data_IF_375687374164
#
_entry.id   IF_375687374164
#
_cell.length_a   1.000
_cell.length_b   1.000
_cell.length_c   1.000
_cell.angle_alpha   90.00
_cell.angle_beta   90.00
_cell.angle_gamma   90.00
#
_symmetry.space_group_name_H-M   'P 1'
#
loop_
_entity.id
_entity.type
_entity.pdbx_description
1 polymer ?
#
# COMPACT_ATOMS: atom_id res chain seq x y z
N UNK A 1 -51.97 20.61 -19.42
CA UNK A 1 -50.85 19.79 -20.40
C UNK A 1 -49.66 20.66 -19.89
N UNK A 2 -49.31 20.52 -17.98
CA UNK A 2 -48.11 21.41 -17.61
C UNK A 2 -47.40 21.01 -16.50
N UNK A 3 -47.39 19.94 -15.99
CA UNK A 3 -47.40 18.82 -14.63
C UNK A 3 -46.29 17.82 -15.02
N UNK A 4 -46.47 17.07 -16.20
CA UNK A 4 -45.88 16.11 -16.69
C UNK A 4 -44.55 16.40 -16.91
N UNK A 5 -44.31 17.18 -18.29
CA UNK A 5 -43.15 17.91 -18.66
C UNK A 5 -41.84 18.43 -18.07
N UNK A 6 -42.51 19.19 -16.79
CA UNK A 6 -41.31 20.17 -16.08
C UNK A 6 -40.73 18.99 -15.37
N UNK A 7 -41.41 17.92 -14.62
CA UNK A 7 -40.79 16.77 -14.08
C UNK A 7 -39.66 15.79 -15.17
N UNK A 8 -39.97 15.79 -16.64
CA UNK A 8 -39.38 14.93 -17.43
C UNK A 8 -37.73 15.83 -17.86
N UNK A 9 -38.06 17.18 -18.13
CA UNK A 9 -37.05 18.19 -18.25
C UNK A 9 -36.09 18.10 -17.04
N UNK A 10 -36.17 18.25 -15.80
CA UNK A 10 -35.69 17.94 -14.32
C UNK A 10 -34.96 16.78 -14.40
N UNK A 11 -35.40 16.04 -15.23
CA UNK A 11 -34.89 13.91 -15.14
C UNK A 11 -34.00 14.09 -16.23
N UNK A 12 -33.79 14.55 -17.22
CA UNK A 12 -33.15 14.80 -18.39
C UNK A 12 -32.13 15.48 -18.02
N UNK A 13 -32.27 16.63 -17.47
CA UNK A 13 -31.12 17.09 -16.80
C UNK A 13 -30.14 16.50 -15.83
N UNK A 14 -31.07 15.93 -14.95
CA UNK A 14 -30.23 15.23 -13.80
C UNK A 14 -29.05 13.91 -14.34
N UNK A 15 -30.11 13.14 -15.63
CA UNK A 15 -29.51 12.16 -16.35
C UNK A 15 -27.86 12.60 -17.06
N UNK A 16 -28.26 13.95 -17.31
CA UNK A 16 -27.31 14.33 -18.79
C UNK A 16 -25.88 14.83 -17.49
N UNK A 17 -26.19 15.79 -16.85
CA UNK A 17 -25.42 15.92 -15.79
C UNK A 17 -24.54 14.59 -15.24
N UNK A 18 -25.16 13.36 -14.94
CA UNK A 18 -25.13 11.88 -14.22
C UNK A 18 -24.06 11.49 -15.23
N UNK A 19 -24.37 11.37 -16.83
CA UNK A 19 -22.93 10.78 -17.12
C UNK A 19 -22.18 11.42 -18.14
N UNK A 20 -22.33 12.81 -17.77
CA UNK A 20 -20.57 13.90 -17.93
C UNK A 20 -19.88 13.27 -17.09
N UNK A 21 -20.48 13.50 -15.33
CA UNK A 21 -19.59 13.51 -14.27
C UNK A 21 -18.67 12.32 -14.43
N UNK A 22 -19.82 10.92 -14.65
CA UNK A 22 -19.09 9.69 -14.82
C UNK A 22 -17.77 9.37 -15.92
N UNK A 23 -18.23 10.11 -17.31
CA UNK A 23 -17.60 9.86 -18.15
C UNK A 23 -16.14 11.15 -18.09
N UNK A 24 -16.34 12.28 -17.39
CA UNK A 24 -14.85 12.77 -17.05
C UNK A 24 -13.89 12.31 -15.84
N UNK A 25 -14.95 11.49 -14.68
CA UNK A 25 -13.74 10.17 -13.79
C UNK A 25 -13.20 9.33 -14.29
N UNK A 26 -13.64 8.86 -15.50
CA UNK A 26 -13.03 7.75 -16.79
C UNK A 26 -11.80 8.63 -17.09
N UNK A 27 -11.88 9.56 -17.44
CA UNK A 27 -10.47 10.74 -18.24
C UNK A 27 -9.23 10.53 -17.29
N UNK A 28 -10.09 10.96 -15.90
CA UNK A 28 -8.94 11.59 -14.71
C UNK A 28 -8.65 10.47 -13.76
N UNK A 29 -8.96 8.81 -14.23
CA UNK A 29 -9.25 7.82 -13.24
C UNK A 29 -9.07 7.66 -12.70
N UNK A 30 -10.63 8.48 -11.82
CA UNK A 30 -11.15 8.22 -10.57
C UNK A 30 -12.04 7.22 -10.41
N UNK A 31 -11.38 6.09 -10.55
CA UNK A 31 -12.15 4.90 -10.38
C UNK A 31 -12.95 4.59 -8.92
N UNK A 32 -12.74 5.41 -7.94
CA UNK A 32 -13.11 5.17 -6.88
C UNK A 32 -14.20 6.15 -6.78
N UNK A 33 -14.39 7.17 -6.96
CA UNK A 33 -15.26 8.47 -7.24
C UNK A 33 -16.73 7.40 -8.30
N UNK A 34 -16.12 7.13 -9.44
CA UNK A 34 -17.04 6.74 -9.92
C UNK A 34 -18.08 5.41 -9.66
N UNK A 35 -17.37 4.32 -9.05
CA UNK A 35 -17.65 3.26 -7.79
C UNK A 35 -19.00 3.25 -7.32
N UNK A 36 -18.30 5.00 -6.38
CA UNK A 36 -18.97 5.21 -4.89
C UNK A 36 -20.33 6.53 -5.57
N UNK A 37 -20.54 6.72 -7.16
CA UNK A 37 -21.22 8.14 -7.16
C UNK A 37 -22.80 7.62 -6.95
N UNK A 38 -22.80 6.83 -7.13
CA UNK A 38 -24.61 6.43 -6.90
C UNK A 38 -24.37 6.31 -5.97
N UNK A 39 -23.92 5.70 -5.00
CA UNK A 39 -24.31 5.84 -3.37
C UNK A 39 -24.11 6.59 -2.41
N UNK A 40 -23.17 7.18 -2.79
CA UNK A 40 -22.83 9.05 -2.48
C UNK A 40 -24.09 9.86 -2.41
N UNK A 41 -24.49 10.08 -3.99
CA UNK A 41 -25.57 10.55 -4.48
C UNK A 41 -26.91 10.49 -3.88
N UNK A 42 -27.25 9.17 -3.98
CA UNK A 42 -28.77 8.39 -3.25
C UNK A 42 -28.56 9.05 -1.55
N UNK A 43 -27.35 8.83 -0.66
CA UNK A 43 -27.64 8.94 0.56
C UNK A 43 -27.35 10.72 0.88
N UNK A 44 -26.42 11.46 -0.42
CA UNK A 44 -26.69 13.10 -0.31
C UNK A 44 -28.32 13.41 0.23
N UNK A 45 -28.89 12.84 -1.42
CA UNK A 45 -30.12 13.28 -1.22
C UNK A 45 -30.95 12.89 -0.18
N UNK A 46 -31.11 11.60 0.41
CA UNK A 46 -31.88 11.68 1.49
C UNK A 46 -31.30 12.04 3.21
N UNK A 47 -30.40 12.68 3.20
CA UNK A 47 -29.81 13.42 4.34
C UNK A 47 -29.59 14.40 4.08
N UNK A 48 -29.45 15.52 2.61
CA UNK A 48 -29.67 17.05 2.52
C UNK A 48 -28.11 17.19 2.99
N UNK A 49 -27.44 16.03 2.24
CA UNK A 49 -25.74 16.95 2.59
C UNK A 49 -25.12 17.84 1.62
N UNK A 50 -24.74 18.74 2.17
CA UNK A 50 -24.38 20.07 1.99
C UNK A 50 -23.05 19.32 0.72
N UNK A 51 -23.47 19.79 -0.53
CA UNK A 51 -22.50 19.94 -1.68
C UNK A 51 -20.73 19.96 -1.50
N UNK A 52 -20.71 20.45 -0.53
CA UNK A 52 -19.07 20.16 0.46
C UNK A 52 -19.37 18.66 1.13
N UNK A 53 -20.00 17.98 1.42
CA UNK A 53 -19.66 16.81 2.46
C UNK A 53 -20.02 15.82 1.20
N UNK A 54 -20.76 16.63 -0.18
CA UNK A 54 -20.72 14.94 -1.23
C UNK A 54 -19.67 14.91 -1.98
N UNK A 55 -18.84 16.28 -2.17
CA UNK A 55 -17.36 15.85 -2.79
C UNK A 55 -16.37 15.26 -1.68
N UNK A 56 -16.05 15.71 -0.57
CA UNK A 56 -15.46 15.26 0.63
C UNK A 56 -15.93 13.42 0.44
N UNK A 57 -16.89 13.09 0.51
CA UNK A 57 -17.26 11.61 0.35
C UNK A 57 -16.93 11.05 -0.41
N UNK A 58 -16.86 11.65 -2.00
CA UNK A 58 -16.46 11.05 -3.34
C UNK A 58 -14.92 11.11 -3.24
N UNK A 59 -14.13 12.11 -2.78
CA UNK A 59 -12.86 12.00 -3.12
C UNK A 59 -12.01 11.20 -1.73
N UNK A 60 -13.03 10.78 -0.87
CA UNK A 60 -12.37 9.72 0.68
C UNK A 60 -12.84 8.23 -0.51
N UNK A 61 -14.03 8.14 -0.94
CA UNK A 61 -13.77 6.92 -1.59
C UNK A 61 -13.19 7.04 -2.74
N UNK A 62 -12.19 7.35 -3.69
CA UNK A 62 -11.16 7.74 -4.46
C UNK A 62 -10.36 7.39 -3.49
N UNK A 63 -9.71 8.15 -2.40
CA UNK A 63 -8.70 8.05 -1.92
C UNK A 63 -8.74 6.39 -1.49
N UNK A 64 -9.61 5.53 -0.94
CA UNK A 64 -9.58 4.36 -0.15
C UNK A 64 -9.56 2.83 -1.28
N UNK A 65 -9.83 3.36 -2.51
CA UNK A 65 -9.25 2.84 -3.99
C UNK A 65 -8.09 2.79 -4.49
N UNK A 66 -7.47 3.74 -4.31
CA UNK A 66 -6.32 4.38 -4.98
C UNK A 66 -5.62 3.27 -3.49
N UNK A 67 -5.48 3.25 -2.16
CA UNK A 67 -5.06 2.83 -1.46
C UNK A 67 -5.26 1.56 -1.52
N UNK A 68 -6.17 0.70 -1.20
CA UNK A 68 -6.64 -0.61 -1.75
C UNK A 68 -5.88 -1.17 -3.34
N UNK A 69 -5.72 -0.31 -4.51
CA UNK A 69 -5.41 -0.96 -5.02
C UNK A 69 -3.65 -0.76 -5.31
N UNK A 70 -3.60 -0.10 -4.24
CA UNK A 70 -1.87 0.26 -4.67
C UNK A 70 -1.43 -0.97 -3.53
N UNK A 71 -2.08 -1.17 -2.42
CA UNK A 71 -1.65 -2.56 -1.67
C UNK A 71 -1.99 -3.58 -2.23
N UNK A 72 -2.96 -3.90 -2.84
CA UNK A 72 -3.08 -4.92 -3.76
C UNK A 72 -2.00 -5.47 -4.60
N UNK A 73 -1.27 -4.11 -5.73
CA UNK A 73 -0.47 -4.25 -6.44
C UNK A 73 0.97 -4.55 -5.62
N UNK A 74 1.02 -3.84 -4.50
CA UNK A 74 2.34 -4.23 -3.51
C UNK A 74 2.40 -5.59 -3.45
N UNK A 75 1.10 -5.58 -3.11
CA UNK A 75 1.22 -7.78 -2.59
C UNK A 75 1.66 -8.70 -3.62
N UNK A 76 1.21 -8.50 -5.21
CA UNK A 76 1.49 -8.88 -6.22
C UNK A 76 3.07 -8.91 -6.66
N UNK A 77 3.65 -7.80 -6.28
CA UNK A 77 5.02 -7.73 -6.71
C UNK A 77 5.61 -8.36 -5.48
N UNK A 78 5.61 -8.74 -4.29
CA UNK A 78 6.03 -8.75 -3.04
C UNK A 78 6.47 -10.43 -2.90
N UNK A 79 5.68 -10.99 -3.66
CA UNK A 79 6.08 -12.80 -4.11
C UNK A 79 5.95 -13.05 -2.90
N UNK A 80 5.22 -12.94 -1.67
CA UNK A 80 4.89 -13.70 -0.53
C UNK A 80 4.81 -15.11 -0.70
N UNK A 81 5.46 -16.33 -0.18
CA UNK A 81 5.54 -17.59 -0.25
C UNK A 81 4.41 -18.37 0.00
N UNK A 82 3.87 -17.77 1.49
CA UNK A 82 3.02 -18.40 2.37
C UNK A 82 1.90 -17.31 2.50
N UNK A 83 0.41 -17.06 2.85
CA UNK A 83 -0.10 -16.42 2.41
C UNK A 83 -1.20 -16.27 4.20
N UNK A 84 -0.45 -16.77 5.24
CA UNK A 84 -1.25 -16.62 6.53
C UNK A 84 -1.01 -15.84 7.00
N UNK A 85 -2.43 -15.09 7.39
CA UNK A 85 -2.36 -13.65 8.76
C UNK A 85 -1.11 -13.80 9.95
N UNK A 86 -1.21 -12.72 10.62
CA UNK A 86 -0.40 -12.62 11.95
C UNK A 86 -1.14 -13.22 13.12
N UNK A 87 -2.47 -13.24 12.46
CA UNK A 87 -3.34 -13.79 13.42
C UNK A 87 -3.64 -15.00 13.83
N UNK A 88 -3.31 -16.13 12.58
CA UNK A 88 -3.16 -17.30 12.20
C UNK A 88 -2.48 -17.88 12.44
N UNK A 89 -1.18 -17.44 13.48
CA UNK A 89 0.08 -17.66 13.87
C UNK A 89 -0.35 -18.07 15.69
N UNK A 90 -0.17 -19.45 15.66
CA UNK A 90 -0.19 -20.29 17.13
C UNK A 90 1.12 -19.73 18.10
N UNK A 91 0.93 -18.52 18.45
CA UNK A 91 2.39 -17.75 19.45
C UNK A 91 2.61 -18.64 21.09
N UNK A 92 1.61 -19.65 21.68
CA UNK A 92 1.47 -20.64 22.39
C UNK A 92 2.83 -21.45 21.78
N UNK A 93 2.59 -22.10 20.68
CA UNK A 93 3.38 -23.22 20.29
C UNK A 93 5.07 -22.66 20.52
N UNK A 94 5.21 -21.38 19.96
CA UNK A 94 6.27 -20.51 19.34
C UNK A 94 7.70 -20.33 20.36
N UNK A 95 7.20 -19.94 21.68
CA UNK A 95 7.90 -19.56 22.54
C UNK A 95 8.40 -17.73 21.94
N UNK A 96 7.39 -17.10 22.00
CA UNK A 96 8.08 -16.43 21.15
C UNK A 96 7.29 -14.95 21.77
N UNK A 97 7.56 -13.66 22.13
CA UNK A 97 6.87 -12.36 22.68
C UNK A 97 6.41 -11.80 21.87
N UNK A 98 4.88 -12.27 21.65
CA UNK A 98 3.70 -11.69 21.20
C UNK A 98 3.47 -10.13 21.16
N UNK A 99 3.95 -9.45 21.97
CA UNK A 99 3.69 -8.12 22.12
C UNK A 99 4.66 -7.64 21.58
N UNK A 100 5.64 -8.39 21.47
CA UNK A 100 7.07 -7.55 20.61
C UNK A 100 6.70 -7.82 19.26
N UNK A 101 6.18 -9.15 18.73
CA UNK A 101 5.36 -9.57 17.74
C UNK A 101 4.87 -8.41 16.46
N UNK A 102 3.34 -8.22 17.35
CA UNK A 102 2.32 -6.96 17.18
C UNK A 102 3.43 -5.81 17.04
N UNK A 103 4.15 -5.28 17.79
CA UNK A 103 4.73 -4.24 17.91
C UNK A 103 5.73 -3.80 16.52
N UNK A 104 6.24 -5.31 15.98
CA UNK A 104 7.23 -5.02 14.60
C UNK A 104 6.23 -5.50 13.51
N UNK A 105 5.14 -6.03 14.05
CA UNK A 105 3.73 -5.53 12.63
C UNK A 105 3.43 -4.02 12.21
N UNK A 106 3.58 -3.68 13.33
CA UNK A 106 3.07 -1.84 13.39
C UNK A 106 4.18 -1.06 11.78
N UNK A 107 5.13 -1.67 12.16
CA UNK A 107 6.28 -1.20 11.29
C UNK A 107 7.28 -0.33 11.52
N UNK A 108 6.82 -0.09 12.85
CA UNK A 108 7.83 1.31 13.53
C UNK A 108 9.49 0.96 13.83
N UNK A 109 9.68 -0.53 12.89
CA UNK A 109 11.32 -0.53 13.02
C UNK A 109 11.41 -0.40 11.56
N UNK A 110 10.80 0.20 10.60
CA UNK A 110 11.08 0.77 9.43
C UNK A 110 11.66 2.03 9.44
N UNK A 111 11.02 2.90 10.30
CA UNK A 111 10.78 4.51 10.54
C UNK A 111 12.15 4.81 11.65
N UNK A 112 12.38 3.25 12.02
CA UNK A 112 13.44 3.38 12.69
C UNK A 112 15.03 3.19 12.06
N UNK A 113 14.74 2.55 10.98
CA UNK A 113 15.91 1.97 9.94
C UNK A 113 16.75 0.91 10.70
N UNK A 114 15.63 0.32 11.46
CA UNK A 114 16.15 -1.24 12.71
C UNK A 114 16.27 -2.45 11.52
N UNK A 115 17.32 -3.47 11.21
CA UNK A 115 17.16 -4.71 11.09
C UNK A 115 16.38 -5.36 11.61
N UNK A 116 15.93 -6.40 11.25
CA UNK A 116 15.18 -7.30 11.65
C UNK A 116 15.43 -8.47 11.14
N UNK A 117 15.84 -9.48 12.47
CA UNK A 117 16.87 -10.84 12.17
C UNK A 117 16.27 -11.88 12.84
N UNK A 118 15.44 -12.66 12.15
CA UNK A 118 14.65 -13.57 13.25
C UNK A 118 15.48 -14.91 13.54
N UNK A 119 15.97 -15.01 14.93
CA UNK A 119 17.04 -16.53 14.81
C UNK A 119 16.20 -17.66 15.73
N UNK A 120 16.43 -18.63 15.50
CA UNK A 120 16.35 -19.67 16.38
C UNK A 120 15.86 -21.61 15.22
N UNK A 121 15.74 -22.67 16.07
CA UNK A 121 15.52 -23.50 15.81
C UNK A 121 14.87 -23.66 14.29
N UNK A 122 14.93 -25.10 13.70
CA UNK A 122 14.31 -25.30 12.64
C UNK A 122 12.81 -25.64 13.06
N UNK A 123 11.53 -25.49 12.05
CA UNK A 123 10.34 -25.59 12.12
C UNK A 123 9.68 -24.57 13.74
N UNK A 124 10.12 -23.73 14.02
CA UNK A 124 9.80 -22.79 14.66
C UNK A 124 8.73 -21.20 13.81
N UNK A 125 8.32 -21.95 12.65
CA UNK A 125 7.28 -20.44 12.19
C UNK A 125 8.17 -19.32 12.16
N UNK A 126 9.70 -19.31 11.67
CA UNK A 126 10.53 -17.85 11.68
C UNK A 126 9.99 -17.18 9.92
N UNK A 127 10.11 -18.27 8.99
CA UNK A 127 10.18 -17.91 7.77
C UNK A 127 8.47 -17.55 7.73
N UNK A 128 7.34 -18.02 8.46
CA UNK A 128 5.53 -17.31 8.40
C UNK A 128 5.61 -16.29 8.95
N UNK A 129 6.46 -16.18 10.37
CA UNK A 129 6.40 -15.19 11.35
C UNK A 129 6.87 -13.68 10.44
N UNK A 130 8.18 -13.94 9.74
CA UNK A 130 8.65 -12.67 8.66
C UNK A 130 7.82 -12.43 7.62
N UNK A 131 7.06 -13.52 7.11
CA UNK A 131 6.04 -13.24 5.61
C UNK A 131 4.84 -12.29 6.04
N UNK A 132 4.41 -12.82 7.41
CA UNK A 132 3.20 -12.22 8.05
C UNK A 132 3.32 -10.53 8.49
N UNK A 133 4.58 -10.54 8.96
CA UNK A 133 5.19 -8.85 9.53
C UNK A 133 5.12 -8.11 8.09
N UNK A 134 6.02 -8.66 7.10
CA UNK A 134 6.04 -7.81 5.60
C UNK A 134 4.93 -8.08 5.48
N UNK A 135 3.86 -9.01 5.11
CA UNK A 135 2.14 -8.49 4.92
C UNK A 135 1.73 -7.55 5.30
N UNK A 136 1.87 -7.30 6.79
CA UNK A 136 1.42 -6.21 7.55
C UNK A 136 1.94 -4.98 7.54
N UNK A 137 3.33 -4.62 7.31
CA UNK A 137 3.77 -3.37 6.66
C UNK A 137 3.32 -3.05 4.85
N UNK A 138 3.31 -4.28 4.39
CA UNK A 138 2.80 -3.86 2.79
C UNK A 138 1.10 -3.55 3.22
N UNK A 139 0.15 -3.88 3.83
CA UNK A 139 -1.04 -3.53 4.31
C UNK A 139 -0.81 -2.09 4.31
N UNK A 140 -0.03 -1.49 5.68
CA UNK A 140 0.09 -0.10 6.04
C UNK A 140 0.51 0.89 4.97
N UNK A 141 0.58 0.01 3.57
CA UNK A 141 1.25 0.94 2.51
C UNK A 141 3.03 0.88 2.18
N UNK A 142 3.98 0.11 2.86
CA UNK A 142 4.80 -0.10 2.56
C UNK A 142 5.39 -0.52 1.51
N UNK A 143 6.23 -0.28 0.45
CA UNK A 143 6.79 -1.42 -0.33
C UNK A 143 8.18 -2.57 0.20
N UNK A 144 7.58 -3.78 -0.21
CA UNK A 144 7.87 -4.97 0.83
C UNK A 144 8.69 -5.92 -0.43
N UNK A 145 9.37 -6.32 -0.39
CA UNK A 145 9.58 -7.55 -1.35
C UNK A 145 10.12 -8.41 -0.34
N UNK A 146 9.71 -9.68 -0.84
CA UNK A 146 10.29 -11.13 -0.50
C UNK A 146 11.62 -11.77 -1.31
N UNK A 147 12.65 -11.85 -0.95
CA UNK A 147 14.03 -12.35 -1.92
C UNK A 147 14.39 -13.87 -1.39
N UNK A 148 14.35 -15.08 -2.11
CA UNK A 148 14.98 -15.95 -1.52
C UNK A 148 16.52 -15.42 -2.17
N UNK A 149 17.39 -16.10 -0.96
CA UNK A 149 19.06 -15.76 -1.22
C UNK A 149 19.51 -16.34 -2.53
N UNK A 150 18.99 -17.39 -3.02
CA UNK A 150 19.65 -18.17 -4.37
C UNK A 150 19.50 -17.48 -5.29
N UNK A 151 17.22 -16.88 -5.06
CA UNK A 151 16.98 -16.67 -6.56
C UNK A 151 18.02 -15.05 -6.77
N UNK A 152 18.34 -14.12 -5.25
CA UNK A 152 19.04 -12.66 -5.45
C UNK A 152 20.26 -13.27 -5.97
N UNK A 153 21.07 -13.84 -5.63
CA UNK A 153 22.71 -14.13 -5.86
C UNK A 153 22.56 -14.48 -7.56
N UNK A 154 21.63 -15.28 -7.97
CA UNK A 154 21.81 -16.12 -9.53
C UNK A 154 21.52 -14.30 -9.83
N UNK A 155 20.44 -13.55 -9.84
CA UNK A 155 20.21 -12.63 -10.71
C UNK A 155 21.26 -11.43 -10.81
N UNK A 156 21.67 -11.43 -9.44
CA UNK A 156 23.04 -10.01 -9.55
C UNK A 156 24.35 -11.29 -10.55
N UNK A 157 23.82 -12.32 -10.40
CA UNK A 157 25.44 -13.07 -11.30
C UNK A 157 24.84 -12.95 -13.17
N UNK A 158 24.10 -12.90 -12.84
CA UNK A 158 23.50 -13.30 -13.97
C UNK A 158 23.90 -11.49 -14.73
N UNK A 159 23.17 -10.32 -13.46
CA UNK A 159 23.18 -9.10 -14.15
C UNK A 159 24.11 -8.41 -14.32
N UNK A 160 25.32 -9.33 -12.98
CA UNK A 160 27.45 -9.03 -13.47
C UNK A 160 27.83 -9.88 -14.83
N UNK A 161 27.28 -10.57 -15.24
CA UNK A 161 28.00 -11.53 -16.45
C UNK A 161 27.51 -10.98 -17.76
N UNK A 162 25.95 -9.67 -17.61
CA UNK A 162 25.85 -9.22 -18.41
C UNK A 162 25.67 -7.75 -18.55
N UNK A 163 27.29 -7.49 -17.68
CA UNK A 163 26.77 -5.89 -18.08
C UNK A 163 25.88 -4.65 -17.85
N UNK A 164 25.11 -5.58 -17.39
CA UNK A 164 23.83 -4.55 -16.62
C UNK A 164 23.25 -4.57 -15.16
N UNK A 165 24.96 -4.10 -14.73
CA UNK A 165 25.25 -4.21 -12.88
C UNK A 165 23.84 -3.11 -12.94
N UNK A 166 22.84 -2.84 -11.42
CA UNK A 166 22.46 -1.96 -10.91
C UNK A 166 20.64 -1.79 -11.43
N UNK A 167 20.25 -2.75 -12.25
CA UNK A 167 18.61 -3.25 -11.97
C UNK A 167 17.80 -3.59 -10.52
N UNK A 168 18.54 -4.47 -10.31
CA UNK A 168 18.31 -4.79 -8.93
C UNK A 168 18.52 -4.10 -8.03
N UNK A 169 19.64 -3.78 -7.44
CA UNK A 169 20.73 -2.84 -6.67
C UNK A 169 19.21 -1.14 -6.65
N UNK A 170 18.99 -0.94 -7.75
CA UNK A 170 17.86 0.60 -7.85
C UNK A 170 16.64 0.05 -7.71
N UNK A 171 16.24 -1.42 -8.02
CA UNK A 171 14.69 -1.61 -7.53
C UNK A 171 14.78 -2.02 -5.64
N UNK A 172 15.67 -2.39 -4.89
CA UNK A 172 15.91 -2.84 -3.61
C UNK A 172 16.20 -1.23 -2.80
N UNK A 173 16.88 -0.17 -3.41
CA UNK A 173 17.20 0.90 -2.93
C UNK A 173 16.32 1.51 -3.14
N UNK A 174 14.78 1.61 -3.93
CA UNK A 174 13.53 1.94 -3.86
C UNK A 174 12.21 1.17 -2.82
N UNK A 175 12.82 -0.10 -2.26
CA UNK A 175 11.82 -1.03 -1.31
C UNK A 175 12.21 0.03 0.24
N UNK A 176 11.02 0.00 0.54
CA UNK A 176 11.09 0.25 2.03
C UNK A 176 11.57 -0.84 2.90
N UNK A 177 11.41 -2.38 2.62
CA UNK A 177 11.43 -3.37 3.75
C UNK A 177 12.05 -4.05 2.07
N UNK A 178 12.76 -5.40 2.86
CA UNK A 178 12.79 -6.73 2.19
C UNK A 178 12.89 -7.86 2.51
N UNK A 179 12.84 -9.00 3.09
CA UNK A 179 12.83 -10.11 3.18
C UNK A 179 13.75 -10.93 2.91
N UNK A 180 14.82 -11.55 3.44
CA UNK A 180 15.57 -12.69 3.07
C UNK A 180 15.66 -14.01 3.52
N UNK A 181 14.72 -15.06 2.81
CA UNK A 181 14.51 -16.21 3.95
C UNK A 181 15.94 -16.84 3.19
N UNK A 182 16.65 -16.97 4.45
CA UNK A 182 17.69 -18.29 4.32
C UNK A 182 16.81 -19.20 5.07
N UNK A 183 16.60 -20.42 4.10
CA UNK A 183 16.00 -21.85 4.72
C UNK A 183 16.66 -22.53 5.20
N UNK A 184 17.71 -21.87 5.49
CA UNK A 184 19.07 -22.84 6.64
C UNK A 184 19.36 -22.65 7.94
N UNK A 185 19.05 -20.92 8.15
CA UNK A 185 19.58 -20.83 9.53
C UNK A 185 19.12 -19.13 10.06
N UNK A 186 18.25 -18.69 8.99
CA UNK A 186 18.04 -17.39 9.80
C UNK A 186 16.96 -16.18 8.73
N UNK A 187 15.73 -15.69 8.79
CA UNK A 187 15.25 -14.97 8.05
C UNK A 187 15.58 -13.68 8.39
N UNK A 188 16.28 -12.69 7.52
CA UNK A 188 16.18 -10.96 7.86
C UNK A 188 15.96 -10.24 6.92
N UNK A 189 14.81 -9.48 7.59
CA UNK A 189 14.52 -8.34 7.24
C UNK A 189 15.34 -7.03 7.18
N UNK A 190 16.05 -6.51 5.97
CA UNK A 190 16.40 -5.75 5.94
C UNK A 190 15.82 -4.22 5.86
N UNK A 191 15.74 -2.95 6.28
CA UNK A 191 15.82 -2.13 5.79
C UNK A 191 16.94 -1.83 4.84
N UNK A 192 16.55 -1.09 3.17
CA UNK A 192 17.64 -0.88 2.84
C UNK A 192 18.30 0.41 4.01
N UNK A 193 19.05 0.80 4.65
CA UNK A 193 20.18 1.73 4.78
C UNK A 193 19.96 3.02 3.90
N UNK A 194 19.72 4.00 4.60
CA UNK A 194 19.70 4.98 3.08
C UNK A 194 21.11 5.32 3.77
N UNK A 195 22.16 4.18 2.95
CA UNK A 195 23.28 4.53 3.30
C UNK A 195 24.18 5.72 1.95
N UNK A 196 23.92 6.70 2.28
CA UNK A 196 24.56 7.90 1.99
C UNK A 196 25.17 8.31 0.85
N UNK A 197 24.27 8.13 -0.65
CA UNK A 197 23.94 8.47 -1.64
C UNK A 197 23.63 9.71 -2.17
N UNK A 198 23.75 10.29 -1.37
CA UNK A 198 23.19 11.92 -1.75
C UNK A 198 23.91 12.44 -3.12
N UNK A 199 25.42 11.69 -3.51
CA UNK A 199 25.68 12.09 -4.57
C UNK A 199 24.86 11.51 -5.87
N UNK A 200 23.82 12.22 -6.78
CA UNK A 200 23.23 11.64 -8.37
C UNK A 200 21.78 11.29 -7.50
N UNK A 201 21.22 12.51 -7.18
CA UNK A 201 19.80 13.08 -8.44
C UNK A 201 19.33 13.76 -7.05
N UNK A 202 18.65 15.10 -8.49
CA UNK A 202 17.41 16.18 -7.29
C UNK A 202 15.93 15.88 -6.90
N UNK A 203 15.94 16.32 -5.73
CA UNK A 203 14.25 16.18 -5.27
C UNK A 203 13.35 16.46 -6.52
N UNK A 204 12.09 15.72 -6.28
CA UNK A 204 10.69 16.02 -6.84
C UNK A 204 9.82 15.00 -6.20
N UNK A 205 10.14 15.27 -4.80
CA UNK A 205 8.38 15.51 -4.32
C UNK A 205 8.66 15.71 -2.58
N UNK A 206 8.76 17.41 -1.96
CA UNK A 206 8.16 17.61 -1.15
C UNK A 206 7.68 18.79 -1.36
N UNK A 207 6.23 18.86 -1.62
CA UNK A 207 5.70 20.64 -1.82
C UNK A 207 5.32 20.71 0.12
N UNK A 208 5.87 21.70 0.49
CA UNK A 208 5.38 21.86 1.77
C UNK A 208 4.43 22.12 1.59
N UNK A 209 3.44 21.84 3.29
CA UNK A 209 2.21 22.33 3.70
C UNK A 209 1.86 23.54 4.00
N UNK A 210 1.42 24.15 3.70
CA UNK A 210 1.52 25.49 4.80
C UNK A 210 1.26 25.41 5.75
N UNK A 211 1.70 25.82 7.11
CA UNK A 211 0.88 26.24 8.45
C UNK A 211 0.37 27.13 8.28
N UNK A 212 -0.85 27.36 8.03
CA UNK A 212 -1.72 28.39 9.04
C UNK A 212 -3.49 28.29 8.18
N UNK A 213 -3.95 27.58 9.46
CA UNK A 213 -5.41 27.23 10.18
C UNK A 213 -5.38 26.83 10.84
N UNK A 214 -4.75 27.69 12.51
CA UNK A 214 -4.64 27.26 13.82
C UNK A 214 -5.52 27.58 14.63
N UNK A 215 -5.74 26.54 15.60
CA UNK A 215 -6.90 27.06 16.35
C UNK A 215 -7.54 28.10 16.73
N UNK A 216 -8.72 28.18 16.48
CA UNK A 216 -9.90 29.27 17.69
C UNK A 216 -11.05 29.14 17.23
#
# INVERSE_FOLDING_TARGET
>A
MERSDVIDASRQGRATFHWRAIGTTGTLQLYGMRAAYDEVLTTAVKRQHEPQQIIGDLLTAEIREKQARSVKYQMTIAKLPLAKELEEFDFETAEVNETLIRDLASGDFLDHQRNLVLIGGTGTGKTHLAVSIARACIRAGRRGRFFNVVDLVNKLDAEARAERQGRTADLISRLDLFAIGLERMATRCLTPRRARLSALRPDRRSAPVPPDQQAL
#
